data_IF_106693415489
#
_entry.id   IF_106693415489
#
_cell.length_a   1.000
_cell.length_b   1.000
_cell.length_c   1.000
_cell.angle_alpha   90.00
_cell.angle_beta   90.00
_cell.angle_gamma   90.00
#
_symmetry.space_group_name_H-M   'P 1'
#
loop_
_entity.id
_entity.type
_entity.pdbx_description
1 polymer ?
#
# COMPACT_ATOMS: atom_id res chain seq x y z
N UNK A 1 48.07 -36.77 46.74
CA UNK A 1 46.80 -36.97 45.81
C UNK A 1 46.61 -35.69 44.71
N UNK A 2 46.27 -35.73 43.40
CA UNK A 2 46.10 -34.77 42.34
C UNK A 2 45.10 -34.63 42.06
N UNK A 3 44.10 -33.42 42.36
CA UNK A 3 43.07 -33.21 41.96
C UNK A 3 43.22 -32.33 40.62
N UNK A 4 42.83 -32.57 39.75
CA UNK A 4 43.14 -31.70 38.13
C UNK A 4 41.64 -31.75 38.41
N UNK A 5 41.39 -29.68 38.55
CA UNK A 5 39.99 -29.71 38.42
C UNK A 5 40.31 -29.11 36.84
N UNK A 6 39.64 -30.31 35.90
CA UNK A 6 38.93 -29.39 34.85
C UNK A 6 38.06 -28.46 33.99
N UNK A 7 38.52 -27.37 34.23
CA UNK A 7 37.97 -26.29 34.03
C UNK A 7 36.97 -26.32 32.45
N UNK A 8 36.10 -26.74 32.29
CA UNK A 8 35.16 -26.91 30.59
C UNK A 8 34.56 -25.43 30.67
N UNK A 9 35.73 -24.93 29.85
CA UNK A 9 34.89 -23.45 29.06
C UNK A 9 33.56 -23.91 28.22
N UNK A 10 32.53 -22.98 28.95
CA UNK A 10 31.18 -22.98 28.05
C UNK A 10 31.58 -22.14 27.25
N UNK A 11 31.60 -22.52 25.74
CA UNK A 11 31.89 -21.35 24.83
C UNK A 11 30.17 -21.26 24.54
N UNK A 12 29.61 -19.79 24.46
CA UNK A 12 28.54 -19.03 24.14
C UNK A 12 28.29 -19.28 22.63
N UNK A 13 27.44 -20.13 21.88
CA UNK A 13 27.36 -19.68 20.36
C UNK A 13 26.15 -19.14 20.62
N UNK A 14 26.40 -17.71 19.87
CA UNK A 14 25.41 -16.80 19.43
C UNK A 14 24.54 -17.25 18.08
N UNK A 15 23.21 -17.54 17.71
CA UNK A 15 22.68 -17.68 16.78
C UNK A 15 23.42 -16.62 15.82
N UNK A 16 23.30 -17.05 14.35
CA UNK A 16 23.43 -16.02 13.09
C UNK A 16 21.61 -15.14 13.20
N UNK A 17 22.23 -14.11 13.10
CA UNK A 17 21.27 -13.12 13.11
C UNK A 17 21.12 -12.83 11.74
N UNK A 18 19.95 -13.44 11.31
CA UNK A 18 19.60 -13.58 9.46
C UNK A 18 19.39 -12.24 9.00
N UNK A 19 20.14 -11.75 8.22
CA UNK A 19 19.63 -10.34 7.80
C UNK A 19 18.32 -10.52 6.46
N UNK A 20 17.00 -9.32 7.73
CA UNK A 20 15.79 -9.27 6.25
C UNK A 20 15.95 -9.13 5.32
N UNK A 21 15.40 -9.81 4.08
CA UNK A 21 15.22 -9.42 2.92
C UNK A 21 14.59 -8.23 2.84
N UNK A 22 14.83 -7.51 1.75
CA UNK A 22 14.47 -5.99 1.64
C UNK A 22 12.82 -6.38 1.16
N UNK A 23 12.05 -5.38 1.63
CA UNK A 23 10.47 -5.65 1.48
C UNK A 23 10.07 -4.93 -0.14
N UNK A 24 9.61 -5.30 -0.74
CA UNK A 24 9.01 -5.16 -2.06
C UNK A 24 8.79 -3.43 -2.14
N UNK A 25 9.19 -2.49 -2.33
CA UNK A 25 8.15 -1.17 -2.37
C UNK A 25 7.34 -0.85 -3.19
N UNK A 26 5.86 -0.57 -3.11
CA UNK A 26 5.01 -0.38 -3.45
C UNK A 26 5.15 0.75 -4.80
N UNK A 27 4.93 0.26 -6.18
CA UNK A 27 4.80 1.30 -7.12
C UNK A 27 4.04 2.66 -7.11
N UNK A 28 4.75 3.68 -6.90
CA UNK A 28 3.57 4.55 -6.65
C UNK A 28 3.39 5.32 -8.15
N UNK A 29 2.48 5.89 -8.28
CA UNK A 29 2.06 7.11 -9.48
C UNK A 29 1.23 7.89 -9.30
N UNK A 30 1.49 9.26 -9.59
CA UNK A 30 0.94 10.48 -9.33
C UNK A 30 0.15 10.42 -10.79
N UNK A 31 -1.02 11.57 -10.92
CA UNK A 31 -2.11 12.17 -11.81
C UNK A 31 -2.78 13.24 -11.46
N UNK A 32 -3.04 14.10 -12.33
CA UNK A 32 -3.75 15.40 -11.70
C UNK A 32 -4.95 15.24 -11.80
N UNK A 33 -5.48 15.82 -10.87
CA UNK A 33 -7.09 15.62 -10.16
C UNK A 33 -7.36 17.25 -10.23
N UNK A 34 -8.77 17.24 -10.87
CA UNK A 34 -9.60 18.97 -11.25
C UNK A 34 -10.39 18.65 -10.13
N UNK A 35 -10.61 19.18 -9.18
CA UNK A 35 -11.51 19.29 -7.72
C UNK A 35 -12.22 20.25 -8.98
N UNK A 36 -13.61 19.99 -9.17
CA UNK A 36 -14.77 20.38 -9.80
C UNK A 36 -15.31 21.32 -8.77
N UNK A 37 -15.66 22.82 -8.22
CA UNK A 37 -16.58 23.27 -7.50
C UNK A 37 -16.38 24.94 -6.71
N UNK A 38 -14.95 25.12 -6.78
CA UNK A 38 -14.55 26.43 -6.41
C UNK A 38 -13.47 27.49 -6.85
N UNK A 39 -13.30 27.32 -8.19
CA UNK A 39 -12.41 27.40 -9.21
C UNK A 39 -11.42 26.71 -9.24
N UNK A 40 -11.17 26.01 -10.26
CA UNK A 40 -10.49 24.69 -11.14
C UNK A 40 -9.14 25.01 -10.27
N UNK A 41 -9.08 24.09 -9.39
CA UNK A 41 -7.74 23.68 -8.49
C UNK A 41 -7.63 22.45 -8.97
N UNK A 42 -6.02 22.41 -9.90
CA UNK A 42 -5.10 21.20 -10.58
C UNK A 42 -4.14 20.52 -9.40
N UNK A 43 -4.74 19.46 -8.70
CA UNK A 43 -4.21 19.16 -7.49
C UNK A 43 -3.26 17.67 -7.87
N UNK A 44 -2.05 17.56 -7.71
CA UNK A 44 -1.19 16.36 -7.94
C UNK A 44 -1.60 15.34 -7.05
N UNK A 45 -2.17 14.39 -7.23
CA UNK A 45 -2.69 13.38 -6.49
C UNK A 45 -1.80 11.73 -6.61
N UNK A 46 -1.12 11.19 -5.44
CA UNK A 46 -0.17 10.33 -5.42
C UNK A 46 -1.00 8.98 -5.01
N UNK A 47 -0.52 7.86 -5.81
CA UNK A 47 -1.39 6.31 -4.82
C UNK A 47 -0.80 5.38 -5.71
N UNK A 48 -0.67 4.57 -4.92
CA UNK A 48 -0.36 2.77 -5.28
C UNK A 48 -0.63 2.44 -6.75
N UNK A 49 0.16 1.46 -7.90
CA UNK A 49 -0.51 1.08 -9.00
C UNK A 49 -2.08 0.71 -8.87
N UNK A 50 -2.10 -0.56 -7.51
CA UNK A 50 -3.02 -1.14 -6.88
C UNK A 50 -3.89 -0.09 -6.40
N UNK A 51 -3.83 1.13 -6.20
CA UNK A 51 -5.02 1.71 -5.89
C UNK A 51 -5.88 2.49 -6.90
N UNK A 52 -5.03 3.06 -7.89
CA UNK A 52 -5.36 3.63 -9.19
C UNK A 52 -6.16 2.54 -9.90
N UNK A 53 -5.93 1.01 -9.98
CA UNK A 53 -6.99 0.46 -10.57
C UNK A 53 -7.81 0.15 -9.84
N UNK A 54 -8.22 0.25 -8.42
CA UNK A 54 -9.47 0.67 -7.95
C UNK A 54 -10.20 1.70 -7.61
N UNK A 55 -9.79 2.77 -8.48
CA UNK A 55 -10.09 3.90 -8.88
C UNK A 55 -10.71 4.13 -10.38
N UNK A 56 -10.29 3.36 -11.12
CA UNK A 56 -10.50 3.36 -12.26
C UNK A 56 -11.20 1.96 -12.55
N UNK A 57 -11.18 1.34 -11.65
CA UNK A 57 -12.56 -0.13 -11.80
C UNK A 57 -13.54 0.60 -11.37
N UNK A 58 -14.08 1.45 -9.97
CA UNK A 58 -15.10 1.82 -9.88
C UNK A 58 -15.71 2.70 -10.42
N UNK A 59 -14.88 3.20 -11.10
CA UNK A 59 -15.29 4.53 -12.26
C UNK A 59 -16.27 4.28 -13.53
N UNK A 60 -15.79 3.15 -13.92
CA UNK A 60 -16.33 2.30 -14.81
C UNK A 60 -17.65 1.75 -14.12
N UNK A 61 -17.97 1.42 -13.53
CA UNK A 61 -19.01 0.66 -13.25
C UNK A 61 -20.04 2.05 -12.96
N UNK A 62 -19.54 3.32 -12.25
CA UNK A 62 -20.46 4.20 -12.00
C UNK A 62 -21.23 4.79 -13.42
N UNK A 63 -19.94 4.83 -14.17
CA UNK A 63 -20.11 5.55 -15.76
C UNK A 63 -21.33 4.48 -16.36
N UNK A 64 -21.29 3.17 -16.56
CA UNK A 64 -21.81 2.22 -17.04
C UNK A 64 -23.71 2.40 -16.54
N UNK A 65 -23.53 2.75 -15.33
CA UNK A 65 -25.06 2.30 -14.78
C UNK A 65 -25.50 3.80 -14.75
N UNK A 66 -24.73 4.89 -15.07
CA UNK A 66 -25.50 6.11 -15.47
C UNK A 66 -25.81 5.98 -16.72
N UNK A 67 -25.31 5.43 -17.67
CA UNK A 67 -25.74 4.90 -19.25
C UNK A 67 -26.73 4.06 -19.53
N UNK A 68 -27.24 3.61 -18.49
CA UNK A 68 -28.58 2.71 -18.59
C UNK A 68 -29.59 3.73 -18.78
N UNK A 69 -30.39 3.92 -19.56
CA UNK A 69 -31.82 4.59 -20.13
C UNK A 69 -32.56 4.27 -18.94
N UNK A 70 -33.16 5.28 -18.01
CA UNK A 70 -34.16 4.99 -16.66
C UNK A 70 -33.78 5.02 -15.67
N UNK A 71 -32.41 5.18 -14.80
CA UNK A 71 -31.93 5.16 -13.72
C UNK A 71 -32.21 7.30 -13.65
N UNK A 72 -32.90 7.44 -12.79
CA UNK A 72 -32.64 8.88 -11.88
C UNK A 72 -31.04 9.18 -11.39
N UNK A 73 -31.07 10.18 -11.12
CA UNK A 73 -30.13 10.50 -9.88
C UNK A 73 -30.52 10.60 -8.76
N UNK A 74 -29.93 9.80 -7.68
CA UNK A 74 -30.29 10.06 -6.53
C UNK A 74 -30.78 11.89 -5.82
N UNK A 75 -32.28 12.12 -5.55
CA UNK A 75 -32.34 13.19 -5.22
C UNK A 75 -31.81 13.28 -3.74
N UNK A 76 -30.79 14.49 -3.19
CA UNK A 76 -30.09 14.87 -2.28
C UNK A 76 -31.51 15.25 -1.34
N UNK A 77 -31.44 14.81 -0.17
CA UNK A 77 -32.66 15.57 0.66
C UNK A 77 -31.73 17.00 1.40
#
# INVERSE_FOLDING_TARGET
MLVTIATMMLQAVSPPVQAAAPVPVPATKCRRSVETGTLARVRKVCHTVQDWRRIDGNGRDTTAEMQRPGVSPPANN
#
